data_IF_594221997878
#
_entry.id   IF_594221997878
#
_cell.length_a   1.000
_cell.length_b   1.000
_cell.length_c   1.000
_cell.angle_alpha   90.00
_cell.angle_beta   90.00
_cell.angle_gamma   90.00
#
_symmetry.space_group_name_H-M   'P 1'
#
loop_
_entity.id
_entity.type
_entity.pdbx_description
1 polymer ?
#
# COMPACT_ATOMS: atom_id res chain seq x y z
N UNK A 1 13.30 25.29 -9.94
CA UNK A 1 12.52 24.73 -9.08
C UNK A 1 12.37 23.56 -8.61
N UNK A 2 11.47 23.90 -7.33
CA UNK A 2 12.01 23.06 -6.60
C UNK A 2 11.20 21.73 -6.61
N UNK A 3 11.78 20.84 -6.64
CA UNK A 3 10.75 19.49 -6.99
C UNK A 3 9.72 18.72 -6.03
N UNK A 4 8.26 19.29 -6.43
CA UNK A 4 7.28 18.59 -5.30
C UNK A 4 7.70 17.09 -5.09
N UNK A 5 8.50 16.84 -3.86
CA UNK A 5 8.21 15.16 -3.14
C UNK A 5 7.22 15.13 -2.29
N UNK A 6 6.82 13.91 -2.65
CA UNK A 6 6.15 13.24 -1.55
C UNK A 6 6.61 12.29 -0.72
N UNK A 7 6.42 12.86 0.78
CA UNK A 7 7.49 12.23 1.56
C UNK A 7 6.86 10.90 2.69
N UNK A 8 5.31 10.85 2.42
CA UNK A 8 4.19 10.03 2.96
C UNK A 8 3.37 9.81 2.25
N UNK A 9 2.86 8.72 1.94
CA UNK A 9 1.98 8.46 0.96
C UNK A 9 1.12 7.46 1.88
N UNK A 10 -0.48 7.74 1.93
CA UNK A 10 -1.55 6.69 2.44
C UNK A 10 -1.93 6.04 1.50
N UNK A 11 -2.44 4.93 1.25
CA UNK A 11 -2.92 3.60 0.34
C UNK A 11 -3.79 2.88 0.85
N UNK A 12 -4.27 1.71 -0.04
CA UNK A 12 -4.86 0.61 0.38
C UNK A 12 -4.54 -0.54 -0.60
N UNK A 13 -4.57 -1.43 0.34
CA UNK A 13 -4.58 -2.73 -0.39
C UNK A 13 -5.27 -3.99 -0.02
N UNK A 14 -6.67 -3.98 -0.53
CA UNK A 14 -7.71 -4.83 0.09
C UNK A 14 -7.98 -6.27 -0.52
N UNK A 15 -6.84 -6.53 -0.95
CA UNK A 15 -7.16 -8.32 -1.63
C UNK A 15 -5.62 -8.62 -1.42
N UNK A 16 -5.58 -10.40 -1.51
CA UNK A 16 -4.74 -10.61 -1.63
C UNK A 16 -3.98 -11.07 -3.22
N UNK A 17 -2.68 -11.33 -3.71
CA UNK A 17 -2.96 -11.29 -4.93
C UNK A 17 -2.95 -12.33 -6.01
N UNK A 18 -3.35 -13.16 -5.42
CA UNK A 18 -4.33 -14.53 -5.84
C UNK A 18 -5.62 -13.86 -6.50
N UNK A 19 -6.48 -13.00 -5.94
CA UNK A 19 -7.55 -12.22 -6.30
C UNK A 19 -7.03 -10.72 -7.19
N UNK A 20 -6.02 -10.53 -8.21
CA UNK A 20 -5.61 -9.65 -8.94
C UNK A 20 -6.84 -9.01 -9.43
N UNK A 21 -7.74 -10.44 -10.25
CA UNK A 21 -8.69 -9.50 -11.19
C UNK A 21 -10.37 -8.93 -11.06
N UNK A 22 -10.17 -9.79 -9.70
CA UNK A 22 -11.32 -9.56 -8.57
C UNK A 22 -11.05 -7.80 -7.94
N UNK A 23 -9.97 -7.70 -7.83
CA UNK A 23 -8.88 -6.02 -7.21
C UNK A 23 -9.45 -4.88 -8.37
N UNK A 24 -8.96 -5.24 -9.76
CA UNK A 24 -9.08 -4.39 -11.34
C UNK A 24 -10.50 -4.14 -10.99
N UNK A 25 -11.28 -5.67 -11.13
CA UNK A 25 -12.73 -5.07 -11.85
C UNK A 25 -13.40 -4.29 -10.67
N UNK A 26 -13.28 -4.16 -9.25
CA UNK A 26 -13.83 -3.40 -7.73
C UNK A 26 -12.96 -2.44 -8.31
N UNK A 27 -11.96 -1.59 -8.49
CA UNK A 27 -11.35 -0.50 -8.81
C UNK A 27 -10.14 -0.60 -7.62
N UNK A 28 -9.68 -1.89 -6.87
CA UNK A 28 -9.01 -1.73 -5.82
C UNK A 28 -7.93 -2.54 -6.08
N UNK A 29 -6.63 -2.43 -4.81
CA UNK A 29 -5.73 -3.10 -5.24
C UNK A 29 -5.08 -4.22 -4.53
N UNK A 30 -4.32 -4.88 -4.81
CA UNK A 30 -3.68 -5.99 -4.24
C UNK A 30 -2.28 -5.34 -3.92
N UNK A 31 -1.27 -6.14 -2.78
CA UNK A 31 0.17 -5.46 -2.54
C UNK A 31 1.24 -5.33 -4.04
N UNK A 32 1.05 -6.64 -4.60
CA UNK A 32 1.60 -6.58 -6.50
C UNK A 32 1.39 -5.59 -7.14
N UNK A 33 -0.14 -5.65 -7.09
CA UNK A 33 -0.81 -3.86 -7.81
C UNK A 33 0.33 -2.69 -7.40
N UNK A 34 0.08 -2.61 -5.93
CA UNK A 34 0.34 -1.17 -4.92
C UNK A 34 2.02 -0.94 -5.34
N UNK A 35 2.64 -2.23 -5.60
CA UNK A 35 4.38 -2.25 -5.81
C UNK A 35 4.08 -1.69 -7.12
N UNK A 36 3.32 -2.17 -7.96
CA UNK A 36 3.59 -1.90 -9.44
C UNK A 36 3.15 0.06 -9.33
N UNK A 37 2.30 0.48 -8.70
CA UNK A 37 1.79 1.89 -8.56
C UNK A 37 3.00 2.61 -8.13
N UNK A 38 3.63 2.32 -7.20
CA UNK A 38 4.89 3.40 -6.40
C UNK A 38 5.65 2.83 -7.26
N UNK A 39 5.66 1.77 -7.98
CA UNK A 39 7.14 1.81 -9.19
C UNK A 39 7.39 2.57 -10.43
N UNK A 40 5.43 3.43 -10.65
CA UNK A 40 5.94 4.33 -11.22
C UNK A 40 6.39 5.92 -11.37
N UNK A 41 6.18 5.59 -9.65
CA UNK A 41 6.67 7.18 -9.32
C UNK A 41 8.70 7.73 -9.38
N UNK A 42 8.71 8.72 -9.92
CA UNK A 42 9.92 9.27 -10.15
C UNK A 42 11.10 8.75 -8.70
N UNK A 43 10.42 9.92 -7.54
CA UNK A 43 10.65 9.36 -6.19
C UNK A 43 9.93 8.93 -5.57
N UNK A 44 10.02 7.75 -5.26
CA UNK A 44 9.02 7.17 -4.07
C UNK A 44 9.00 7.23 -3.19
N UNK A 45 7.67 7.50 -2.23
CA UNK A 45 7.73 8.12 -0.87
C UNK A 45 8.26 7.19 0.21
N UNK A 46 8.72 8.17 1.35
CA UNK A 46 9.78 7.44 2.08
C UNK A 46 9.26 6.47 3.39
N UNK A 47 7.82 7.11 3.14
CA UNK A 47 6.86 6.38 4.42
C UNK A 47 5.68 5.50 3.27
N UNK A 48 4.73 4.44 3.49
CA UNK A 48 3.86 4.48 2.81
C UNK A 48 2.89 3.32 3.97
N UNK A 49 1.84 3.93 3.93
CA UNK A 49 1.09 3.43 5.17
C UNK A 49 -0.30 2.59 4.22
N UNK A 50 -0.76 2.03 4.83
CA UNK A 50 -1.68 1.30 4.25
C UNK A 50 -3.35 0.92 5.52
N UNK A 51 -4.04 1.42 4.12
CA UNK A 51 -5.85 1.25 5.03
C UNK A 51 -6.38 0.14 4.44
N UNK A 52 -7.78 -0.08 5.42
CA UNK A 52 -8.80 -0.55 4.23
C UNK A 52 -8.55 -1.64 4.33
N UNK A 53 -7.76 -2.91 4.53
CA UNK A 53 -7.65 -4.15 4.12
C UNK A 53 -8.87 -4.74 5.02
N UNK A 54 -9.56 -5.91 3.92
CA UNK A 54 -10.40 -6.62 4.01
C UNK A 54 -10.46 -7.71 5.37
N UNK A 55 -10.89 -7.69 6.33
CA UNK A 55 -10.58 -8.57 7.34
C UNK A 55 -10.27 -9.94 7.74
N UNK A 56 -11.01 -10.49 6.28
CA UNK A 56 -11.25 -12.19 6.28
C UNK A 56 -9.82 -12.25 5.28
N UNK A 57 -8.77 -11.44 5.09
CA UNK A 57 -7.51 -11.40 3.63
C UNK A 57 -6.45 -11.07 4.40
N UNK A 58 -6.54 -10.33 5.95
CA UNK A 58 -5.62 -9.51 6.48
C UNK A 58 -4.24 -10.68 6.53
N UNK A 59 -4.49 -11.48 7.41
CA UNK A 59 -3.21 -12.12 7.44
C UNK A 59 -2.47 -12.68 5.99
N UNK A 60 -2.93 -12.84 5.02
CA UNK A 60 -2.50 -13.13 3.79
C UNK A 60 -1.85 -11.55 3.12
N UNK A 61 -2.58 -10.90 3.09
CA UNK A 61 -2.20 -9.39 2.87
C UNK A 61 -0.96 -9.15 3.20
N UNK A 62 -1.37 -9.50 4.74
CA UNK A 62 -0.07 -8.51 5.30
C UNK A 62 1.11 -9.35 5.22
N UNK A 63 1.39 -10.50 4.78
CA UNK A 63 2.40 -11.55 4.39
C UNK A 63 3.01 -11.08 2.88
N UNK A 64 1.98 -11.16 1.75
CA UNK A 64 2.21 -10.64 0.97
C UNK A 64 3.34 -8.74 0.92
N UNK A 65 2.44 -7.90 1.84
CA UNK A 65 2.89 -6.58 1.83
C UNK A 65 4.49 -6.48 2.57
N UNK A 66 4.85 -7.56 3.30
CA UNK A 66 5.89 -7.93 4.07
C UNK A 66 7.20 -8.04 3.02
N UNK A 67 6.11 -9.00 2.41
CA UNK A 67 7.46 -9.50 1.03
C UNK A 67 7.68 -8.82 -0.32
N UNK A 68 6.66 -7.42 -0.30
CA UNK A 68 7.35 -6.57 -1.58
C UNK A 68 8.38 -4.65 -0.66
N UNK A 69 7.71 -4.99 0.99
CA UNK A 69 7.76 -3.66 1.91
C UNK A 69 9.49 -3.88 1.91
N UNK A 70 9.97 -2.95 0.94
CA UNK A 70 11.64 -2.01 1.49
C UNK A 70 11.59 -1.52 3.09
N UNK A 71 11.33 -2.28 4.20
CA UNK A 71 11.12 -1.54 5.47
C UNK A 71 9.67 -0.14 5.78
N UNK A 72 9.28 0.10 4.55
CA UNK A 72 8.87 1.54 4.52
C UNK A 72 7.04 1.41 4.29
N UNK A 73 6.88 -0.08 4.19
CA UNK A 73 5.61 0.10 3.83
C UNK A 73 4.65 -0.39 5.40
N UNK A 74 3.52 -0.18 5.88
CA UNK A 74 2.94 -0.98 6.78
C UNK A 74 1.63 -0.24 7.37
N UNK A 75 0.80 -1.39 7.81
CA UNK A 75 -1.03 -0.73 8.23
C UNK A 75 -0.71 0.30 9.18
N UNK A 76 -2.07 1.18 9.07
CA UNK A 76 -2.43 1.71 10.13
C UNK A 76 -2.93 1.35 11.37
N UNK A 77 -2.62 2.12 12.73
CA UNK A 77 -3.58 0.93 13.38
C UNK A 77 -4.77 2.36 13.44
N UNK A 78 -6.05 2.08 14.17
CA UNK A 78 -6.90 2.85 14.71
C UNK A 78 -6.54 3.79 15.39
N UNK A 79 -6.83 4.92 15.78
CA UNK A 79 -6.41 5.56 16.35
C UNK A 79 -5.07 6.48 16.78
N UNK A 80 -4.42 5.95 15.26
CA UNK A 80 -3.21 6.60 15.13
C UNK A 80 -3.26 8.04 14.33
N UNK A 81 -2.23 8.84 14.74
CA UNK A 81 -2.18 9.89 14.55
C UNK A 81 -0.20 10.23 13.95
N UNK A 82 -0.45 10.79 12.51
CA UNK A 82 0.97 10.88 12.11
C UNK A 82 1.31 12.43 11.87
N UNK A 83 2.74 12.86 12.23
CA UNK A 83 3.36 14.00 12.23
C UNK A 83 4.11 13.78 10.80
N UNK A 84 3.74 14.85 9.87
CA UNK A 84 4.28 14.84 8.53
C UNK A 84 5.63 15.93 8.14
#
# INVERSE_FOLDING_TARGET
>A
MDEFRVNHLIAESSFPNRLEELALKTGHLTPALLQKEIGKMKNPPRRIYLMHAKPQYFPEIEKEIRGIARNSIRYLQEGEVLTI
#
